data_IF_031890808433
#
_entry.id   IF_031890808433
#
_cell.length_a   1.000
_cell.length_b   1.000
_cell.length_c   1.000
_cell.angle_alpha   90.00
_cell.angle_beta   90.00
_cell.angle_gamma   90.00
#
_symmetry.space_group_name_H-M   'P 1'
#
loop_
_entity.id
_entity.type
_entity.pdbx_description
1 polymer ?
#
# COMPACT_ATOMS: atom_id res chain seq x y z
N UNK A 1 -33.61 -7.14 -8.13
CA UNK A 1 -32.60 -8.21 -7.37
C UNK A 1 -31.51 -6.86 -8.02
N UNK A 2 -30.66 -6.60 -7.46
CA UNK A 2 -29.23 -6.36 -7.81
C UNK A 2 -28.53 -6.94 -8.83
N UNK A 3 -28.33 -6.31 -9.37
CA UNK A 3 -27.38 -7.49 -10.72
C UNK A 3 -26.10 -8.02 -10.37
N UNK A 4 -25.99 -9.61 -10.20
CA UNK A 4 -24.16 -10.03 -9.72
C UNK A 4 -23.47 -10.10 -10.94
N UNK A 5 -22.40 -9.49 -10.29
CA UNK A 5 -21.38 -9.38 -11.11
C UNK A 5 -21.13 -10.30 -11.64
N UNK A 6 -20.48 -10.44 -12.17
CA UNK A 6 -19.32 -11.03 -13.05
C UNK A 6 -18.19 -12.00 -12.65
N UNK A 7 -18.37 -13.20 -12.16
CA UNK A 7 -17.56 -14.14 -11.63
C UNK A 7 -15.91 -13.63 -11.73
N UNK A 8 -15.65 -13.21 -13.02
CA UNK A 8 -14.21 -12.83 -13.05
C UNK A 8 -13.65 -11.28 -12.46
N UNK A 9 -14.66 -10.37 -11.58
CA UNK A 9 -14.27 -9.26 -11.30
C UNK A 9 -13.93 -9.84 -9.84
N UNK A 10 -14.25 -11.11 -9.09
CA UNK A 10 -13.90 -11.35 -7.59
C UNK A 10 -11.95 -11.65 -7.67
N UNK A 11 -10.99 -11.65 -9.41
CA UNK A 11 -10.08 -11.46 -9.40
C UNK A 11 -9.48 -10.14 -9.66
N UNK A 12 -9.84 -9.41 -9.73
CA UNK A 12 -9.62 -7.63 -9.77
C UNK A 12 -8.99 -6.86 -8.84
N UNK A 13 -9.28 -7.23 -7.58
CA UNK A 13 -8.72 -6.86 -6.17
C UNK A 13 -7.39 -7.33 -5.85
N UNK A 14 -7.69 -9.17 -5.93
CA UNK A 14 -6.12 -9.96 -5.47
C UNK A 14 -5.02 -9.51 -7.14
N UNK A 15 -5.57 -9.31 -7.94
CA UNK A 15 -4.52 -8.75 -9.25
C UNK A 15 -3.88 -7.18 -9.05
N UNK A 16 -4.66 -6.25 -8.11
CA UNK A 16 -4.45 -5.15 -7.76
C UNK A 16 -3.28 -4.77 -6.53
N UNK A 17 -3.79 -5.94 -5.46
CA UNK A 17 -3.11 -6.46 -4.63
C UNK A 17 -1.79 -6.32 -5.03
N UNK A 18 -1.30 -7.55 -5.56
CA UNK A 18 -0.10 -7.93 -6.37
C UNK A 18 0.72 -6.80 -6.65
N UNK A 19 -0.06 -5.92 -7.41
CA UNK A 19 0.75 -5.22 -7.81
C UNK A 19 1.31 -3.69 -7.18
N UNK A 20 -0.09 -3.92 -6.15
CA UNK A 20 0.51 -2.68 -5.63
C UNK A 20 1.41 -3.10 -4.43
N UNK A 21 1.50 -4.73 -3.63
CA UNK A 21 3.17 -4.98 -3.16
C UNK A 21 3.78 -4.85 -3.97
N UNK A 22 4.01 -5.11 -4.85
CA UNK A 22 4.75 -4.79 -5.40
C UNK A 22 5.77 -3.29 -5.80
N UNK A 23 4.95 -2.33 -6.21
CA UNK A 23 5.19 -1.15 -6.52
C UNK A 23 5.79 -0.45 -4.83
N UNK A 24 4.44 -1.16 -3.61
CA UNK A 24 5.16 -1.25 -2.43
C UNK A 24 6.68 -1.27 -2.50
N UNK A 25 7.27 -2.38 -2.61
CA UNK A 25 8.78 -2.37 -2.75
C UNK A 25 9.70 -1.75 -3.55
N UNK A 26 9.29 -1.25 -4.52
CA UNK A 26 9.62 -0.33 -5.48
C UNK A 26 9.87 1.03 -4.62
N UNK A 27 8.49 1.12 -3.90
CA UNK A 27 8.86 2.69 -3.21
C UNK A 27 9.52 2.41 -1.86
N UNK A 28 9.71 1.46 -1.20
CA UNK A 28 10.43 1.02 -0.27
C UNK A 28 12.43 1.34 -0.99
N UNK A 29 12.39 0.42 -1.60
CA UNK A 29 13.97 0.74 -2.59
C UNK A 29 14.24 2.26 -2.49
N UNK A 30 13.16 3.16 -3.11
CA UNK A 30 13.58 4.67 -3.69
C UNK A 30 13.52 5.55 -2.05
N UNK A 31 13.10 4.79 -1.04
CA UNK A 31 12.30 5.80 0.33
C UNK A 31 14.49 5.22 0.94
N UNK A 32 14.55 4.15 1.21
CA UNK A 32 16.37 3.24 1.56
C UNK A 32 17.37 4.46 0.49
N UNK A 33 17.14 4.44 -1.00
CA UNK A 33 17.83 5.20 -1.48
C UNK A 33 18.09 6.82 -0.72
N UNK A 34 17.07 7.42 -0.89
CA UNK A 34 16.47 8.50 -0.43
C UNK A 34 17.21 8.88 0.55
N UNK A 35 17.17 8.22 1.84
CA UNK A 35 17.69 8.05 3.00
C UNK A 35 19.16 8.20 3.23
N UNK A 36 19.75 7.23 2.07
CA UNK A 36 21.11 7.54 1.79
C UNK A 36 21.68 8.48 1.09
N UNK A 37 21.20 9.29 0.37
CA UNK A 37 21.38 10.51 -0.39
C UNK A 37 21.77 11.25 0.76
N UNK A 38 20.69 11.25 2.02
CA UNK A 38 21.02 12.23 2.92
C UNK A 38 22.15 11.83 3.92
N UNK A 39 22.44 10.32 4.18
CA UNK A 39 23.33 9.91 5.21
C UNK A 39 25.12 9.50 4.71
N UNK A 40 25.09 9.65 3.48
CA UNK A 40 25.83 8.83 2.80
C UNK A 40 27.05 9.51 2.72
N UNK A 41 28.38 8.94 2.44
CA UNK A 41 29.93 9.67 2.07
C UNK A 41 29.42 10.81 1.18
N UNK A 42 30.02 12.23 1.13
CA UNK A 42 30.10 13.19 -0.36
C UNK A 42 30.38 12.40 -1.73
N UNK A 43 30.93 11.59 -1.85
CA UNK A 43 30.99 10.82 -3.31
C UNK A 43 29.61 10.06 -3.54
N UNK A 44 29.45 9.43 -2.70
CA UNK A 44 27.88 8.62 -2.64
C UNK A 44 26.77 9.93 -2.73
N UNK A 45 26.83 11.04 -2.60
CA UNK A 45 25.74 11.85 -2.42
C UNK A 45 25.86 12.45 -3.92
N UNK A 46 27.21 12.77 -4.22
CA UNK A 46 27.04 13.42 -5.64
C UNK A 46 26.74 11.94 -6.68
N UNK A 47 27.05 10.93 -6.57
CA UNK A 47 26.34 10.17 -7.49
C UNK A 47 24.99 9.68 -7.35
N UNK A 48 24.41 9.91 -6.44
CA UNK A 48 22.59 9.67 -5.67
C UNK A 48 21.83 11.01 -6.20
N UNK A 49 22.47 12.42 -6.26
CA UNK A 49 21.61 13.66 -5.45
C UNK A 49 20.79 13.68 -7.27
N UNK A 50 21.54 13.24 -8.63
CA UNK A 50 21.55 13.42 -9.66
C UNK A 50 20.16 12.58 -9.90
N UNK A 51 19.93 11.63 -9.68
CA UNK A 51 19.04 10.07 -9.03
C UNK A 51 17.51 10.26 -9.30
N UNK A 52 17.77 11.52 -8.01
CA UNK A 52 16.46 12.01 -7.54
C UNK A 52 15.34 11.07 -7.25
N UNK A 53 16.55 9.89 -5.92
CA UNK A 53 15.51 9.19 -5.25
C UNK A 53 14.16 9.56 -4.81
N UNK A 54 14.61 10.53 -3.75
CA UNK A 54 13.52 11.04 -3.12
C UNK A 54 12.30 11.53 -3.72
N UNK A 55 12.19 12.50 -4.90
CA UNK A 55 10.76 13.18 -5.77
C UNK A 55 10.04 11.84 -6.50
N UNK A 56 11.23 10.56 -6.88
CA UNK A 56 10.37 9.58 -7.06
C UNK A 56 9.66 8.82 -6.21
N UNK A 57 10.28 8.87 -4.39
CA UNK A 57 9.65 7.97 -3.49
C UNK A 57 8.16 8.62 -2.99
N UNK A 58 8.34 10.20 -3.24
CA UNK A 58 7.33 10.82 -3.32
C UNK A 58 5.80 10.38 -4.42
N UNK A 59 6.35 10.55 -5.52
CA UNK A 59 5.69 10.34 -6.65
C UNK A 59 4.79 8.81 -6.89
N UNK A 60 5.44 7.55 -6.50
CA UNK A 60 5.25 6.38 -5.85
C UNK A 60 4.40 6.34 -4.98
N UNK A 61 4.34 6.82 -4.03
CA UNK A 61 4.10 7.00 -2.79
C UNK A 61 2.37 7.63 -2.74
N UNK A 62 2.19 8.35 -3.44
CA UNK A 62 1.30 9.43 -3.56
C UNK A 62 0.46 8.09 -5.09
N UNK A 63 0.79 7.63 -5.52
CA UNK A 63 0.27 7.01 -6.76
C UNK A 63 -0.41 5.54 -5.64
N UNK A 64 0.54 5.09 -4.55
CA UNK A 64 0.07 3.95 -3.51
C UNK A 64 -1.08 4.54 -2.79
N UNK A 65 -0.44 5.67 -2.31
CA UNK A 65 -2.13 5.63 -1.52
C UNK A 65 -3.49 6.29 -2.17
N UNK A 66 -3.22 6.75 -3.65
CA UNK A 66 -4.51 6.87 -4.26
C UNK A 66 -5.05 5.52 -4.98
N UNK A 67 -4.49 4.72 -5.28
CA UNK A 67 -4.54 3.24 -5.88
C UNK A 67 -5.10 2.67 -4.41
N UNK A 68 -4.70 2.64 -3.20
CA UNK A 68 -4.78 1.79 -2.62
C UNK A 68 -6.21 2.13 -1.82
N UNK A 69 -6.31 3.54 -1.62
CA UNK A 69 -7.60 3.96 -0.96
C UNK A 69 -8.81 4.05 -2.03
N UNK A 70 -9.11 4.16 -3.10
CA UNK A 70 -9.63 3.65 -3.91
C UNK A 70 -10.07 2.03 -4.33
N UNK A 71 -8.97 1.32 -4.39
CA UNK A 71 -9.26 -0.09 -3.95
C UNK A 71 -9.49 -0.63 -2.88
N UNK A 72 -9.10 0.09 -1.51
CA UNK A 72 -10.37 -0.30 -0.50
C UNK A 72 -11.53 0.07 -0.47
N UNK A 73 -11.89 1.14 -1.08
CA UNK A 73 -13.71 1.71 -1.43
C UNK A 73 -14.25 0.83 -2.92
N UNK A 74 -13.35 0.50 -3.58
CA UNK A 74 -13.94 -0.46 -4.35
C UNK A 74 -14.16 -1.88 -4.12
N UNK A 75 -13.33 -2.26 -3.43
CA UNK A 75 -13.85 -3.76 -2.81
C UNK A 75 -14.97 -3.76 -1.64
N UNK A 76 -14.48 -2.89 -0.91
CA UNK A 76 -16.07 -2.74 0.26
C UNK A 76 -17.03 -2.86 -0.66
N UNK A 77 -17.22 -1.22 -1.90
CA UNK A 77 -18.66 -1.82 -2.61
C UNK A 77 -18.63 -2.74 -3.30
N UNK A 78 -17.97 -3.45 -3.42
CA UNK A 78 -18.13 -4.82 -4.53
C UNK A 78 -18.98 -5.57 -3.60
N UNK A 79 -18.16 -5.87 -2.25
CA UNK A 79 -18.73 -6.56 -1.59
C UNK A 79 -20.26 -6.32 -1.05
N UNK A 80 -20.82 -5.02 -0.73
CA UNK A 80 -21.53 -4.54 -0.02
C UNK A 80 -22.90 -5.02 -1.54
N UNK A 81 -22.39 -4.59 -2.49
CA UNK A 81 -23.46 -4.79 -3.63
C UNK A 81 -23.57 -6.50 -4.13
N UNK A 82 -22.60 -7.22 -3.81
CA UNK A 82 -22.81 -8.15 -3.99
C UNK A 82 -23.90 -9.65 -3.17
N UNK A 83 -23.81 -8.71 -1.86
CA UNK A 83 -23.59 -9.90 -0.71
C UNK A 83 -24.66 -9.43 0.23
N UNK A 84 -24.98 -7.78 -0.14
CA UNK A 84 -26.53 -6.65 0.73
C UNK A 84 -25.71 -6.79 2.29
N UNK A 85 -24.14 -6.99 2.44
CA UNK A 85 -23.64 -6.94 3.64
C UNK A 85 -22.40 -6.87 3.19
N UNK A 86 -21.56 -6.19 4.19
CA UNK A 86 -20.03 -6.40 4.43
C UNK A 86 -19.94 -8.01 5.62
N UNK A 87 -18.44 -8.42 5.02
CA UNK A 87 -17.92 -9.79 5.47
C UNK A 87 -16.86 -8.80 6.89
N UNK A 88 -16.91 -8.70 7.80
CA UNK A 88 -15.86 -8.36 9.34
C UNK A 88 -15.17 -8.84 9.97
N UNK A 89 -13.97 -9.49 8.08
CA UNK A 89 -13.37 -10.52 9.12
C UNK A 89 -12.11 -9.85 9.10
N UNK A 90 -11.00 -10.48 9.83
CA UNK A 90 -9.36 -10.16 9.39
C UNK A 90 -9.04 -9.55 8.29
N UNK A 91 -8.95 -9.76 7.12
CA UNK A 91 -9.08 -9.20 5.81
C UNK A 91 -9.17 -8.23 5.68
N UNK A 92 -10.27 -7.86 6.06
CA UNK A 92 -11.30 -6.06 5.73
C UNK A 92 -10.71 -5.56 6.61
N UNK A 93 -10.63 -5.54 8.41
CA UNK A 93 -9.86 -5.27 9.25
C UNK A 93 -8.87 -4.41 9.13
N UNK A 94 -7.44 -5.55 8.98
CA UNK A 94 -6.28 -5.21 8.33
C UNK A 94 -6.30 -4.37 7.27
N UNK A 95 -6.82 -4.56 6.05
CA UNK A 95 -6.75 -3.51 5.05
C UNK A 95 -7.37 -2.33 5.11
N UNK A 96 -8.62 -1.98 5.97
CA UNK A 96 -8.53 -0.53 6.44
C UNK A 96 -7.32 -0.24 7.11
N UNK A 97 -6.79 -0.65 8.36
CA UNK A 97 -5.85 -0.42 9.47
C UNK A 97 -4.85 0.39 8.38
N UNK A 98 -4.09 -0.77 7.34
CA UNK A 98 -3.03 -0.78 6.27
C UNK A 98 -3.32 0.67 5.24
N UNK A 99 -4.53 1.07 5.07
CA UNK A 99 -5.06 2.12 4.41
C UNK A 99 -4.98 3.20 5.17
N UNK A 100 -5.68 3.18 6.92
CA UNK A 100 -5.26 4.67 7.43
C UNK A 100 -3.80 4.38 7.76
N UNK A 101 -2.71 3.61 8.22
CA UNK A 101 -1.76 3.82 7.78
C UNK A 101 -0.80 4.27 7.39
N UNK A 102 -0.69 4.26 5.51
CA UNK A 102 0.03 4.49 4.67
C UNK A 102 -1.18 6.14 4.45
N UNK A 103 -2.03 6.73 4.22
CA UNK A 103 -3.02 8.31 4.79
C UNK A 103 -1.94 9.08 5.68
N UNK A 104 -1.62 7.88 7.10
CA UNK A 104 -1.09 8.93 7.94
C UNK A 104 0.30 8.91 7.73
N UNK A 105 0.54 8.12 7.12
CA UNK A 105 2.54 8.41 6.67
C UNK A 105 2.68 9.29 5.82
N UNK A 106 2.04 9.13 4.78
CA UNK A 106 2.10 10.49 3.66
C UNK A 106 1.70 11.83 4.15
N UNK A 107 0.93 11.84 5.19
CA UNK A 107 0.43 13.07 5.87
C UNK A 107 1.48 14.04 6.66
N UNK A 108 2.81 12.92 6.67
CA UNK A 108 4.19 13.57 7.59
C UNK A 108 4.95 14.02 6.92
N UNK A 109 4.75 14.00 5.33
CA UNK A 109 5.58 14.75 4.09
C UNK A 109 5.93 16.18 4.88
N UNK A 110 5.41 17.10 4.92
CA UNK A 110 6.05 18.53 5.05
C UNK A 110 6.70 18.41 6.56
N UNK A 111 6.16 17.82 7.23
CA UNK A 111 7.36 18.02 8.44
C UNK A 111 8.53 17.39 8.17
N UNK A 112 8.44 15.81 7.65
CA UNK A 112 9.71 15.49 7.14
C UNK A 112 10.30 16.05 6.36
N UNK A 113 10.37 17.12 4.99
CA UNK A 113 10.63 18.14 4.06
C UNK A 113 11.28 19.24 5.10
N UNK A 114 10.95 19.58 6.19
CA UNK A 114 11.15 20.40 6.98
C UNK A 114 12.38 19.88 8.09
N UNK A 115 12.74 18.67 7.84
CA UNK A 115 13.53 18.01 8.64
C UNK A 115 13.02 17.20 10.10
N UNK A 116 12.26 17.50 10.16
CA UNK A 116 11.92 16.64 11.50
C UNK A 116 12.04 15.32 11.56
N UNK A 117 12.75 14.86 12.45
CA UNK A 117 13.23 13.69 13.11
C UNK A 117 12.43 12.13 12.99
N UNK A 118 11.50 12.67 13.98
CA UNK A 118 10.07 12.38 14.48
C UNK A 118 9.18 11.76 13.47
N UNK A 119 8.94 12.74 12.55
CA UNK A 119 7.58 12.58 11.60
C UNK A 119 8.45 11.50 10.57
N UNK A 120 9.90 11.23 10.41
CA UNK A 120 10.61 10.29 9.49
C UNK A 120 10.79 8.91 10.39
N UNK A 121 10.83 8.69 11.43
CA UNK A 121 10.59 7.64 12.07
C UNK A 121 9.27 6.92 12.20
N UNK A 122 8.63 7.84 12.40
CA UNK A 122 7.19 7.69 12.24
C UNK A 122 6.82 7.08 10.84
N UNK A 123 6.67 7.50 10.15
CA UNK A 123 6.76 7.21 8.77
C UNK A 123 7.53 6.35 8.18
N UNK A 124 8.69 5.63 8.47
CA UNK A 124 9.29 4.52 8.34
C UNK A 124 8.61 3.61 9.28
N UNK A 125 8.10 4.09 10.29
CA UNK A 125 7.65 2.30 11.17
C UNK A 125 5.83 2.21 10.77
N UNK A 126 5.28 2.83 10.53
CA UNK A 126 4.09 3.04 9.67
C UNK A 126 4.31 1.97 8.45
N UNK A 127 5.31 2.48 7.34
CA UNK A 127 5.75 1.77 6.26
C UNK A 127 5.68 0.69 6.55
N UNK A 128 7.06 0.48 7.47
CA UNK A 128 7.40 -1.04 7.79
C UNK A 128 6.31 -2.24 8.41
N UNK A 129 5.56 -1.59 8.95
CA UNK A 129 4.59 -2.17 9.37
C UNK A 129 3.16 -2.40 8.59
N UNK A 130 2.72 -1.50 7.88
CA UNK A 130 1.77 -1.92 6.73
C UNK A 130 2.76 -3.01 5.59
N UNK A 131 3.75 -2.90 5.23
CA UNK A 131 4.38 -3.97 4.19
C UNK A 131 4.61 -5.40 5.47
N UNK A 132 4.34 -5.24 6.60
CA UNK A 132 4.62 -6.79 6.67
C UNK A 132 3.21 -7.23 6.76
N UNK A 133 2.29 -6.56 7.21
CA UNK A 133 0.79 -6.75 6.79
C UNK A 133 0.42 -7.04 6.23
N UNK A 134 0.76 -6.45 5.04
CA UNK A 134 0.68 -6.28 3.30
C UNK A 134 0.73 -7.92 2.81
N UNK A 135 2.04 -8.21 3.25
CA UNK A 135 2.99 -9.39 3.16
C UNK A 135 1.72 -10.57 4.21
N UNK A 136 0.98 -10.53 4.59
CA UNK A 136 -0.10 -11.51 5.52
C UNK A 136 -1.26 -11.31 4.92
N UNK A 137 -1.54 -10.26 4.36
CA UNK A 137 -2.74 -9.86 3.56
C UNK A 137 -2.99 -10.27 2.01
N UNK A 138 -1.51 -10.93 1.64
CA UNK A 138 -1.35 -11.26 0.34
C UNK A 138 -1.36 -13.22 0.57
N UNK A 139 -1.13 -13.29 1.60
CA UNK A 139 -1.08 -14.81 2.04
C UNK A 139 -2.81 -15.40 1.91
N UNK A 140 -3.14 -14.57 3.12
CA UNK A 140 -4.34 -14.77 3.57
C UNK A 140 -5.74 -14.18 2.54
N UNK A 141 -5.44 -13.37 1.72
CA UNK A 141 -5.84 -13.04 0.66
C UNK A 141 -6.44 -14.02 -0.40
N UNK A 142 -5.24 -14.76 -0.77
CA UNK A 142 -5.07 -16.07 -2.22
C UNK A 142 -5.87 -17.22 -1.20
N UNK A 143 -6.22 -17.46 0.22
CA UNK A 143 -7.37 -18.39 0.83
C UNK A 143 -8.04 -18.23 0.66
N UNK A 144 -8.84 -16.68 0.45
CA UNK A 144 -10.17 -16.36 0.29
C UNK A 144 -10.54 -16.75 -1.45
N UNK A 145 -9.72 -16.25 -2.45
CA UNK A 145 -9.52 -16.33 -3.42
C UNK A 145 -9.77 -17.90 -3.97
N UNK A 146 -8.81 -18.68 -3.37
CA UNK A 146 -8.85 -20.34 -3.59
C UNK A 146 -10.85 -20.65 -2.58
N UNK A 147 -10.77 -20.61 -1.69
CA UNK A 147 -12.00 -20.97 -1.57
C UNK A 147 -13.36 -20.21 -2.12
N UNK A 148 -13.57 -18.86 -3.10
CA UNK A 148 -14.30 -19.02 -4.14
C UNK A 148 -14.25 -19.60 -5.31
N UNK A 149 -12.95 -19.90 -5.55
CA UNK A 149 -12.80 -20.73 -7.27
C UNK A 149 -13.31 -22.27 -6.28
N UNK A 150 -12.70 -23.29 -5.36
CA UNK A 150 -13.83 -24.28 -5.09
C UNK A 150 -14.88 -24.31 -4.54
N UNK A 151 -15.80 -23.27 -4.30
CA UNK A 151 -17.04 -23.40 -4.07
C UNK A 151 -17.54 -22.91 -5.44
N UNK A 152 -17.37 -22.78 -6.53
CA UNK A 152 -18.36 -21.85 -8.09
C UNK A 152 -18.83 -22.97 -8.07
#
# INVERSE_FOLDING_TARGET
MLATLPFSLNFVHPLMEWSLLAAGGWALYLGIKAKKTRTGSPEQRKNLVPKKFAQRHYLWGSILLAVMTLGTLGGIAVTYLNNGKLFVGPHLLVGLAMTGMIAVAASLSPLMQRGNLIARKAHVGLNMGMMTLFLWQAVSGMEIVNKIWTNR
#
